data_IF_047203083687
#
_entry.id   IF_047203083687
#
_cell.length_a   1.000
_cell.length_b   1.000
_cell.length_c   1.000
_cell.angle_alpha   90.00
_cell.angle_beta   90.00
_cell.angle_gamma   90.00
#
_symmetry.space_group_name_H-M   'P 1'
#
loop_
_entity.id
_entity.type
_entity.pdbx_description
1 polymer ?
#
# COMPACT_ATOMS: atom_id res chain seq x y z
N UNK A 1 -19.60 31.77 -19.09
CA UNK A 1 -20.06 30.52 -19.28
C UNK A 1 -20.55 29.59 -18.31
N UNK A 2 -21.61 29.21 -17.75
CA UNK A 2 -21.76 28.08 -16.53
C UNK A 2 -21.65 26.95 -16.92
N UNK A 3 -20.20 26.31 -15.97
CA UNK A 3 -20.40 25.32 -16.05
C UNK A 3 -21.05 23.62 -15.02
N UNK A 4 -21.48 23.08 -15.49
CA UNK A 4 -22.51 22.71 -14.12
C UNK A 4 -21.42 21.66 -13.36
N UNK A 5 -21.65 21.04 -12.59
CA UNK A 5 -20.78 20.09 -11.36
C UNK A 5 -20.93 18.40 -12.12
N UNK A 6 -19.70 18.24 -11.84
CA UNK A 6 -20.01 16.47 -12.11
C UNK A 6 -19.78 16.00 -10.40
N UNK A 7 -20.37 15.67 -9.49
CA UNK A 7 -19.38 14.65 -7.93
C UNK A 7 -19.86 13.31 -8.10
N UNK A 8 -18.45 12.93 -8.27
CA UNK A 8 -18.19 11.52 -8.15
C UNK A 8 -18.30 11.48 -6.64
N UNK A 9 -19.29 10.86 -5.83
CA UNK A 9 -18.95 10.51 -4.58
C UNK A 9 -18.48 8.90 -4.40
N UNK A 10 -17.42 8.23 -3.86
CA UNK A 10 -16.56 7.57 -4.10
C UNK A 10 -17.20 6.83 -2.26
N UNK A 11 -18.11 6.00 -2.39
CA UNK A 11 -18.52 5.28 -0.91
C UNK A 11 -17.72 4.43 -0.71
N UNK A 12 -17.06 4.94 0.57
CA UNK A 12 -16.12 4.14 1.55
C UNK A 12 -16.98 4.21 2.69
N UNK A 13 -17.85 3.18 2.59
CA UNK A 13 -18.51 2.20 3.72
C UNK A 13 -17.61 1.83 4.77
N UNK A 14 -17.98 1.83 6.33
CA UNK A 14 -17.42 1.81 7.46
C UNK A 14 -16.23 2.48 7.58
N UNK A 15 -16.12 3.75 8.12
CA UNK A 15 -16.22 4.80 9.27
C UNK A 15 -16.95 5.66 9.51
N UNK A 16 -17.52 5.96 10.18
CA UNK A 16 -18.39 7.30 10.26
C UNK A 16 -17.76 8.75 10.61
N UNK A 17 -17.56 9.43 9.55
CA UNK A 17 -16.77 10.84 9.42
C UNK A 17 -17.25 11.55 8.09
N UNK A 18 -18.20 12.50 8.29
CA UNK A 18 -18.39 13.17 7.36
C UNK A 18 -16.97 14.05 6.89
N UNK A 19 -16.62 13.70 5.84
CA UNK A 19 -15.47 14.34 5.54
C UNK A 19 -16.25 15.89 4.44
N UNK A 20 -16.46 16.35 5.05
CA UNK A 20 -16.75 17.78 4.11
C UNK A 20 -15.68 18.12 2.95
N UNK A 21 -15.69 17.58 2.23
CA UNK A 21 -15.03 18.26 0.73
C UNK A 21 -14.87 19.70 0.67
N UNK A 22 -13.83 20.65 0.76
CA UNK A 22 -13.30 22.15 0.59
C UNK A 22 -12.84 22.24 -1.26
N UNK A 23 -14.08 22.72 -1.63
CA UNK A 23 -13.46 22.94 -3.49
C UNK A 23 -12.24 24.05 -3.34
N UNK A 24 -11.39 24.13 -2.94
CA UNK A 24 -10.20 25.21 -3.37
C UNK A 24 -9.07 24.26 -3.63
N UNK A 25 -8.66 24.07 -5.30
CA UNK A 25 -7.60 23.51 -5.07
C UNK A 25 -6.26 23.64 -4.23
N UNK A 26 -6.06 22.46 -3.35
CA UNK A 26 -5.36 21.89 -2.63
C UNK A 26 -3.53 22.48 -2.71
N UNK A 27 -3.15 23.35 -2.28
CA UNK A 27 -1.59 23.01 -2.13
C UNK A 27 -1.05 22.34 -1.79
N UNK A 28 0.26 21.45 -2.81
CA UNK A 28 1.47 20.61 -2.26
C UNK A 28 1.47 20.80 -0.71
N UNK A 29 1.45 21.97 -0.35
CA UNK A 29 1.83 21.71 1.33
C UNK A 29 0.38 21.47 1.77
N UNK A 30 -0.69 21.79 1.69
CA UNK A 30 -2.10 21.21 2.54
C UNK A 30 -1.70 19.45 2.42
N UNK A 31 -1.56 19.29 0.61
CA UNK A 31 -2.13 18.26 0.73
C UNK A 31 -1.04 16.62 1.44
N UNK A 32 0.40 17.44 1.68
CA UNK A 32 1.48 16.78 2.50
C UNK A 32 0.63 16.75 4.21
N UNK A 33 0.08 18.17 4.51
CA UNK A 33 -0.33 18.24 5.76
C UNK A 33 -1.72 17.12 6.02
N UNK A 34 -2.48 17.52 4.82
CA UNK A 34 -3.45 16.26 5.39
C UNK A 34 -3.22 14.56 5.34
N UNK A 35 -2.18 14.13 4.19
CA UNK A 35 -1.25 13.07 4.58
C UNK A 35 -1.08 12.40 5.68
N UNK A 36 -0.12 13.87 5.99
CA UNK A 36 0.69 13.46 7.71
C UNK A 36 -0.93 12.99 8.72
N UNK A 37 -1.52 13.75 8.75
CA UNK A 37 -2.49 14.24 9.56
C UNK A 37 -2.96 13.05 9.22
N UNK A 38 -4.13 12.56 8.34
CA UNK A 38 -4.53 10.89 8.40
C UNK A 38 -3.25 9.96 7.73
N UNK A 39 -2.14 9.99 8.30
CA UNK A 39 -1.37 8.71 8.58
C UNK A 39 -1.35 8.47 10.09
N UNK A 40 -1.39 9.89 10.76
CA UNK A 40 -1.43 9.87 12.46
C UNK A 40 -2.54 8.90 12.98
N UNK A 41 -3.32 8.89 12.40
CA UNK A 41 -4.82 9.05 12.29
C UNK A 41 -5.15 7.46 12.53
N UNK A 42 -4.94 7.11 10.69
CA UNK A 42 -4.88 5.44 10.59
C UNK A 42 -3.42 4.86 11.80
N UNK A 43 -2.58 5.18 12.24
CA UNK A 43 -1.95 4.34 13.12
C UNK A 43 -1.97 4.00 14.83
N UNK A 44 -2.78 5.64 14.89
CA UNK A 44 -3.41 5.60 16.50
C UNK A 44 -4.63 4.82 16.60
N UNK A 45 -5.30 4.89 15.49
CA UNK A 45 -6.87 3.83 15.82
C UNK A 45 -6.22 2.68 15.22
N UNK A 46 -5.12 1.79 14.45
CA UNK A 46 -5.16 0.89 14.34
C UNK A 46 -4.41 0.19 15.24
N UNK A 47 -3.18 1.13 16.52
CA UNK A 47 -2.97 -0.23 17.39
C UNK A 47 -3.69 -0.13 18.52
N UNK A 48 -4.71 1.05 18.33
CA UNK A 48 -5.69 0.92 20.00
C UNK A 48 -6.50 -0.29 19.29
N UNK A 49 -7.35 -0.73 18.05
CA UNK A 49 -7.90 -1.50 17.73
C UNK A 49 -7.19 -2.73 17.96
N UNK A 50 -6.11 -2.75 17.24
CA UNK A 50 -4.43 -4.33 17.31
C UNK A 50 -4.15 -4.63 19.18
N UNK A 51 -4.12 -3.54 20.01
CA UNK A 51 -4.11 -4.02 21.37
C UNK A 51 -5.73 -4.84 22.24
N UNK A 52 -6.73 -4.64 21.44
CA UNK A 52 -8.10 -5.54 22.02
C UNK A 52 -8.35 -6.75 21.68
N UNK A 53 -7.07 -7.25 20.30
CA UNK A 53 -7.44 -8.25 19.36
C UNK A 53 -6.85 -9.34 20.14
N UNK A 54 -7.82 -10.39 20.10
CA UNK A 54 -6.86 -11.66 20.30
C UNK A 54 -5.85 -12.00 19.27
N UNK A 55 -4.26 -13.20 19.70
CA UNK A 55 -3.84 -13.06 18.88
C UNK A 55 -3.92 -14.10 17.41
N UNK A 56 -4.95 -14.58 17.65
CA UNK A 56 -5.51 -15.12 15.87
C UNK A 56 -6.49 -14.24 15.02
N UNK A 57 -6.98 -12.88 15.91
CA UNK A 57 -7.33 -11.46 15.10
C UNK A 57 -5.94 -10.62 14.89
N UNK A 58 -4.97 -10.94 15.94
CA UNK A 58 -3.58 -9.85 15.32
C UNK A 58 -3.05 -10.34 14.12
N UNK A 59 -2.85 -11.44 13.92
CA UNK A 59 -2.32 -12.11 12.73
C UNK A 59 -3.27 -11.90 11.86
N UNK A 60 -4.40 -12.21 11.64
CA UNK A 60 -5.42 -11.80 10.25
C UNK A 60 -5.58 -10.50 10.01
N UNK A 61 -5.49 -9.57 10.91
CA UNK A 61 -4.99 -8.03 10.81
C UNK A 61 -4.18 -7.69 9.97
N UNK A 62 -3.07 -8.40 10.75
CA UNK A 62 -1.61 -8.01 10.15
C UNK A 62 -1.58 -8.42 8.79
N UNK A 63 -1.76 -9.64 8.46
CA UNK A 63 -2.05 -9.97 7.02
C UNK A 63 -3.15 -9.51 6.07
N UNK A 64 -3.98 -9.08 6.46
CA UNK A 64 -5.29 -7.97 6.04
C UNK A 64 -4.39 -6.73 5.84
N UNK A 65 -3.84 -6.17 6.52
CA UNK A 65 -2.95 -5.13 6.39
C UNK A 65 -2.15 -5.03 4.64
N UNK A 66 -1.25 -5.79 5.04
CA UNK A 66 -0.21 -6.48 3.77
C UNK A 66 -0.92 -6.74 2.38
N UNK A 67 -1.99 -7.79 2.88
CA UNK A 67 -2.60 -8.06 1.56
C UNK A 67 -3.68 -6.47 1.00
N UNK A 68 -3.75 -5.54 1.90
CA UNK A 68 -4.40 -4.35 1.31
C UNK A 68 -3.46 -3.24 0.35
N UNK A 69 -2.66 -3.41 1.36
CA UNK A 69 -1.29 -2.31 0.67
C UNK A 69 -0.38 -2.95 -0.20
N UNK A 70 -0.52 -4.11 -0.50
CA UNK A 70 0.62 -5.06 -1.70
C UNK A 70 -0.49 -4.76 -2.34
N UNK A 71 -1.97 -4.86 -2.79
CA UNK A 71 -3.09 -4.90 -4.05
C UNK A 71 -2.88 -3.52 -4.29
N UNK A 72 -2.74 -2.70 -3.38
CA UNK A 72 -2.74 -0.87 -4.02
C UNK A 72 -1.40 -0.44 -4.71
N UNK A 73 -0.46 -0.89 -4.45
CA UNK A 73 0.63 -0.57 -5.06
C UNK A 73 0.63 -1.50 -6.11
N UNK A 74 0.59 -2.75 -6.06
CA UNK A 74 0.33 -3.21 -7.60
C UNK A 74 -0.46 -2.86 -8.09
N UNK A 75 -1.83 -2.03 -8.13
CA UNK A 75 -2.54 -1.40 -8.86
C UNK A 75 -2.17 -0.10 -9.07
N UNK A 76 -1.26 0.40 -8.75
CA UNK A 76 -0.73 1.56 -9.21
C UNK A 76 0.81 1.42 -9.90
N UNK A 77 1.57 0.38 -9.56
CA UNK A 77 2.14 0.01 -10.77
C UNK A 77 1.66 -0.53 -12.11
N UNK A 78 0.74 -1.38 -12.20
CA UNK A 78 -0.32 -1.63 -13.76
C UNK A 78 -0.59 0.21 -14.10
N UNK A 79 -0.62 0.74 -13.34
CA UNK A 79 -1.29 2.25 -13.76
C UNK A 79 0.24 3.09 -14.24
N UNK A 80 1.33 2.74 -14.17
CA UNK A 80 2.51 3.16 -14.23
C UNK A 80 3.25 2.80 -15.35
N UNK A 81 2.68 1.29 -15.13
CA UNK A 81 2.94 0.67 -16.59
C UNK A 81 2.58 1.11 -17.99
N UNK A 82 1.03 0.91 -17.86
CA UNK A 82 0.09 2.05 -18.37
C UNK A 82 0.51 2.82 -19.20
N UNK A 83 0.74 4.05 -18.20
CA UNK A 83 1.32 5.55 -18.71
C UNK A 83 2.82 5.48 -19.35
N UNK A 84 3.60 4.56 -19.03
CA UNK A 84 4.96 4.49 -19.35
C UNK A 84 4.68 3.67 -20.88
N UNK A 85 3.72 2.47 -21.50
CA UNK A 85 3.44 1.83 -22.80
C UNK A 85 2.85 2.91 -23.16
N UNK A 86 1.81 3.94 -22.92
CA UNK A 86 1.30 4.90 -23.63
C UNK A 86 2.62 6.46 -24.14
N UNK A 87 3.09 6.27 -23.07
CA UNK A 87 4.52 7.19 -23.48
C UNK A 87 4.99 7.05 -24.67
N UNK A 88 5.74 6.07 -24.59
CA UNK A 88 6.53 5.04 -25.51
C UNK A 88 5.84 5.29 -27.27
N UNK A 89 4.48 5.14 -26.89
CA UNK A 89 3.84 4.93 -28.29
C UNK A 89 3.79 6.44 -28.96
N UNK A 90 4.49 6.34 -30.25
CA UNK A 90 4.80 7.31 -31.32
C UNK A 90 6.01 8.35 -30.59
N UNK A 91 6.52 7.80 -30.08
CA UNK A 91 7.89 8.80 -29.83
C UNK A 91 8.95 7.99 -30.40
N UNK A 92 9.67 9.24 -30.92
CA UNK A 92 11.21 8.36 -31.38
C UNK A 92 12.11 7.91 -30.62
N UNK A 93 11.96 7.98 -29.64
CA UNK A 93 13.00 7.30 -28.04
C UNK A 93 11.93 7.30 -27.44
N UNK A 94 12.05 6.10 -27.09
CA UNK A 94 11.56 5.37 -25.24
C UNK A 94 11.97 6.03 -24.16
N UNK A 95 10.77 6.19 -23.34
CA UNK A 95 11.09 6.89 -22.02
C UNK A 95 12.51 6.12 -21.23
N UNK A 96 13.19 6.93 -20.75
CA UNK A 96 13.96 6.28 -19.68
C UNK A 96 13.78 5.88 -18.74
N UNK A 97 14.06 5.13 -17.94
CA UNK A 97 13.87 4.74 -16.27
C UNK A 97 13.71 6.12 -15.40
N UNK A 98 14.85 6.99 -15.94
CA UNK A 98 14.72 8.03 -15.37
C UNK A 98 13.11 9.49 -15.44
N UNK A 99 12.41 9.18 -16.45
CA UNK A 99 11.67 10.00 -16.87
C UNK A 99 10.11 9.09 -16.29
N UNK A 100 10.47 7.77 -15.63
CA UNK A 100 9.53 7.13 -15.56
C UNK A 100 9.61 7.28 -13.88
N UNK A 101 10.51 7.08 -13.51
CA UNK A 101 10.80 7.68 -11.84
C UNK A 101 10.69 8.91 -11.70
N UNK A 102 10.56 9.40 -12.93
CA UNK A 102 9.93 11.57 -12.36
C UNK A 102 8.29 11.26 -12.29
N UNK A 103 7.78 10.56 -12.96
CA UNK A 103 6.25 10.61 -13.55
C UNK A 103 5.61 9.79 -12.05
N UNK A 104 6.74 8.90 -11.62
CA UNK A 104 6.05 8.42 -10.08
C UNK A 104 6.32 9.19 -9.08
N UNK A 105 7.29 9.83 -8.78
CA UNK A 105 7.39 10.53 -7.67
C UNK A 105 6.93 11.86 -7.56
N UNK A 106 6.60 12.04 -8.68
CA UNK A 106 5.65 13.47 -8.86
C UNK A 106 4.08 12.75 -8.49
N UNK A 107 3.49 12.04 -8.71
CA UNK A 107 2.28 10.72 -8.71
C UNK A 107 2.32 11.25 -7.03
N UNK A 108 3.58 10.82 -6.26
CA UNK A 108 3.66 9.74 -4.93
C UNK A 108 4.10 11.14 -3.62
N UNK A 109 4.66 12.21 -4.18
CA UNK A 109 5.52 13.14 -3.36
C UNK A 109 4.42 13.77 -2.11
N UNK A 110 3.15 14.01 -2.37
CA UNK A 110 2.17 13.89 -1.59
C UNK A 110 1.99 12.53 -0.42
N UNK A 111 1.58 11.33 -0.63
CA UNK A 111 1.73 10.32 -0.18
C UNK A 111 2.66 9.56 0.46
N UNK A 112 3.82 10.24 0.50
CA UNK A 112 5.39 9.52 1.67
C UNK A 112 4.13 9.24 2.97
N UNK A 113 4.09 10.19 3.73
CA UNK A 113 3.60 9.72 4.98
C UNK A 113 3.41 8.74 5.41
N UNK A 114 1.73 8.42 4.13
CA UNK A 114 0.72 7.35 4.49
C UNK A 114 1.72 6.02 4.32
N UNK A 115 2.64 5.63 3.19
CA UNK A 115 3.46 4.98 3.06
C UNK A 115 4.17 4.42 4.65
N UNK A 116 4.83 4.97 4.72
CA UNK A 116 5.75 5.13 5.99
C UNK A 116 4.55 4.81 7.25
N UNK A 117 3.00 5.22 7.48
CA UNK A 117 2.27 4.58 8.43
C UNK A 117 1.92 2.97 8.36
N UNK A 118 1.87 2.42 6.78
CA UNK A 118 2.10 1.62 6.60
C UNK A 118 3.25 0.52 7.00
N UNK A 119 3.80 0.72 7.04
CA UNK A 119 5.37 0.06 7.31
C UNK A 119 5.41 0.24 8.81
N UNK A 120 4.90 1.26 9.16
CA UNK A 120 5.42 1.55 11.41
C UNK A 120 3.92 0.50 11.83
N UNK A 121 3.08 0.72 11.32
CA UNK A 121 1.57 -0.35 11.51
C UNK A 121 2.07 -1.58 11.61
N UNK A 122 2.39 -2.21 10.35
CA UNK A 122 3.18 -3.47 10.59
C UNK A 122 4.21 -4.27 11.41
N UNK A 123 5.18 -3.04 11.62
CA UNK A 123 6.00 -3.41 12.48
C UNK A 123 5.55 -3.59 14.30
N UNK A 124 4.78 -2.35 14.03
CA UNK A 124 4.43 -2.06 15.63
C UNK A 124 3.31 -3.67 15.75
N UNK A 125 2.45 -4.47 15.06
CA UNK A 125 1.86 -5.60 15.27
C UNK A 125 2.91 -6.97 15.20
N UNK A 126 4.15 -6.61 14.89
CA UNK A 126 4.53 -7.69 14.76
C UNK A 126 5.51 -7.90 16.15
N UNK A 127 5.87 -6.69 16.45
CA UNK A 127 6.20 -6.77 17.69
C UNK A 127 5.28 -7.34 18.68
N UNK A 128 3.95 -6.79 18.61
CA UNK A 128 3.17 -7.16 19.77
C UNK A 128 2.56 -8.49 19.72
N UNK A 129 2.85 -9.36 17.96
CA UNK A 129 2.88 -10.68 18.14
C UNK A 129 4.07 -11.37 19.08
N UNK A 130 5.42 -10.71 18.56
CA UNK A 130 6.36 -11.41 19.36
C UNK A 130 6.41 -11.16 20.72
N UNK A 131 5.96 -10.47 21.47
CA UNK A 131 6.16 -10.14 22.67
C UNK A 131 4.74 -10.64 23.69
N UNK A 132 3.68 -11.46 22.43
CA UNK A 132 2.69 -12.41 23.22
C UNK A 132 3.02 -13.64 23.37
N UNK A 133 4.33 -14.09 23.07
CA UNK A 133 4.57 -15.50 23.10
C UNK A 133 4.04 -16.26 22.68
N UNK A 134 2.52 -15.96 22.39
CA UNK A 134 1.54 -17.30 21.91
C UNK A 134 1.78 -17.32 20.26
N UNK A 135 2.29 -17.20 19.55
CA UNK A 135 2.69 -17.65 18.38
C UNK A 135 4.31 -18.08 17.98
N UNK A 136 4.03 -19.18 17.87
CA UNK A 136 5.52 -19.81 17.35
C UNK A 136 6.29 -19.15 16.19
N UNK A 137 7.49 -19.37 16.49
CA UNK A 137 8.66 -18.90 15.59
C UNK A 137 8.44 -18.72 14.23
N UNK A 138 8.14 -20.01 13.61
CA UNK A 138 7.76 -20.26 12.40
C UNK A 138 6.77 -19.45 11.51
N UNK A 139 5.85 -19.44 12.47
CA UNK A 139 4.68 -18.38 11.97
C UNK A 139 4.82 -17.07 11.90
N UNK A 140 5.80 -16.33 12.96
CA UNK A 140 6.57 -15.00 13.03
C UNK A 140 7.31 -15.23 11.66
N UNK A 141 8.21 -15.95 11.45
CA UNK A 141 9.10 -16.22 10.09
C UNK A 141 8.68 -15.45 9.17
N UNK A 142 7.23 -16.60 8.70
CA UNK A 142 7.09 -16.74 7.86
C UNK A 142 5.44 -15.18 7.46
N UNK A 143 5.58 -14.63 8.87
CA UNK A 143 4.43 -13.16 8.80
C UNK A 143 5.36 -12.10 8.50
N UNK A 144 7.02 -12.32 8.84
CA UNK A 144 8.09 -11.60 8.68
C UNK A 144 8.32 -11.53 7.20
N UNK A 145 8.61 -12.32 6.68
CA UNK A 145 8.41 -12.61 5.62
C UNK A 145 7.68 -11.92 4.37
N UNK A 146 6.24 -11.88 4.46
CA UNK A 146 5.22 -11.28 4.15
C UNK A 146 5.21 -9.90 4.20
N UNK A 147 5.83 -9.13 5.58
CA UNK A 147 6.19 -7.85 5.63
C UNK A 147 7.29 -7.54 4.53
N UNK A 148 8.72 -8.23 4.63
CA UNK A 148 9.65 -8.17 3.22
C UNK A 148 8.78 -8.11 2.18
N UNK A 149 8.03 -9.08 1.49
CA UNK A 149 7.18 -8.23 0.49
C UNK A 149 6.61 -7.61 -0.50
N UNK A 150 6.17 -6.55 1.37
CA UNK A 150 5.33 -5.32 0.79
C UNK A 150 6.56 -4.48 0.31
N UNK A 151 7.74 -4.59 1.32
CA UNK A 151 8.83 -3.84 1.03
C UNK A 151 9.08 -4.32 -0.61
N UNK A 152 9.68 -5.07 -1.11
CA UNK A 152 9.80 -5.41 -2.67
C UNK A 152 8.69 -5.10 -3.31
N UNK A 153 7.68 -5.21 -3.24
CA UNK A 153 6.24 -4.70 -3.51
C UNK A 153 6.63 -3.12 -4.20
N UNK A 154 6.92 -2.16 -2.88
CA UNK A 154 6.78 -0.71 -2.69
C UNK A 154 8.33 -0.30 -3.60
N UNK A 155 9.20 -1.29 -3.65
CA UNK A 155 10.27 -0.66 -4.09
C UNK A 155 10.53 -1.21 -6.20
N UNK A 156 9.40 -2.17 -6.10
CA UNK A 156 9.50 -2.25 -7.56
C UNK A 156 8.62 -1.16 -8.05
N UNK A 157 7.43 -1.03 -7.80
CA UNK A 157 6.36 -0.22 -7.91
C UNK A 157 7.25 1.28 -7.98
N UNK A 158 7.81 2.11 -7.28
CA UNK A 158 7.87 3.11 -6.82
C UNK A 158 9.50 3.58 -7.12
N UNK A 159 10.52 2.45 -7.46
CA UNK A 159 11.88 2.66 -8.20
C UNK A 159 12.02 1.66 -9.51
N UNK A 160 10.50 2.29 -10.62
CA UNK A 160 10.94 1.52 -11.97
C UNK A 160 12.32 1.00 -12.24
N UNK A 161 12.95 -0.13 -12.69
CA UNK A 161 14.19 -0.17 -13.54
C UNK A 161 13.64 -0.97 -14.98
N UNK A 162 14.88 -1.29 -15.68
CA UNK A 162 14.71 -2.41 -16.80
C UNK A 162 13.48 -1.26 -17.75
N UNK A 163 12.94 -2.41 -19.16
CA UNK A 163 12.21 -1.92 -19.95
C UNK A 163 10.78 -1.94 -19.28
N UNK A 164 9.50 -1.50 -20.16
CA UNK A 164 8.43 -1.85 -19.61
C UNK A 164 7.48 -3.27 -19.23
N UNK A 165 8.29 -3.92 -20.59
CA UNK A 165 8.21 -4.96 -20.46
C UNK A 165 8.67 -6.10 -19.37
N UNK A 166 9.67 -5.58 -18.50
CA UNK A 166 10.30 -6.17 -17.42
C UNK A 166 9.81 -5.68 -16.27
N UNK A 167 9.83 -4.47 -16.14
CA UNK A 167 9.06 -3.94 -15.15
C UNK A 167 7.28 -5.06 -14.88
N UNK A 168 6.42 -4.83 -15.94
CA UNK A 168 5.01 -5.58 -16.26
C UNK A 168 5.61 -7.48 -15.68
N UNK A 169 6.38 -7.71 -16.37
CA UNK A 169 6.81 -9.16 -15.57
C UNK A 169 6.85 -8.92 -14.26
N UNK A 170 8.07 -8.16 -13.59
CA UNK A 170 8.07 -8.23 -12.48
C UNK A 170 7.11 -7.48 -11.34
N UNK A 171 6.26 -6.74 -11.75
CA UNK A 171 5.04 -6.67 -11.57
C UNK A 171 3.86 -7.81 -11.04
N UNK A 172 4.02 -8.75 -12.05
CA UNK A 172 3.28 -9.74 -11.96
C UNK A 172 3.69 -11.17 -11.65
N UNK A 173 5.14 -11.49 -11.19
CA UNK A 173 5.62 -11.99 -10.29
C UNK A 173 5.30 -11.72 -8.74
N UNK A 174 5.50 -10.82 -8.06
CA UNK A 174 5.43 -10.04 -6.96
C UNK A 174 3.28 -10.26 -6.58
N UNK A 175 2.66 -10.58 -7.69
CA UNK A 175 1.50 -10.44 -7.49
C UNK A 175 1.26 -11.82 -7.07
N UNK A 176 2.13 -12.71 -7.74
CA UNK A 176 1.85 -14.26 -7.77
C UNK A 176 2.52 -14.37 -6.57
N UNK A 177 3.51 -14.19 -6.17
CA UNK A 177 4.71 -14.19 -4.76
C UNK A 177 3.74 -14.22 -3.49
N UNK A 178 2.97 -13.03 -3.79
CA UNK A 178 2.31 -12.25 -2.55
C UNK A 178 0.52 -13.14 -2.22
N UNK A 179 0.10 -13.74 -3.31
CA UNK A 179 -0.73 -14.83 -3.47
C UNK A 179 -0.43 -15.78 -2.59
N UNK A 180 0.70 -16.09 -3.00
CA UNK A 180 1.20 -17.41 -2.35
C UNK A 180 1.51 -17.44 -0.95
N UNK A 181 2.23 -16.67 0.01
CA UNK A 181 2.35 -15.94 0.96
C UNK A 181 0.87 -15.91 1.46
N UNK A 182 0.14 -14.87 1.01
CA UNK A 182 -0.77 -14.85 1.87
C UNK A 182 -1.59 -16.27 2.09
N UNK A 183 -1.78 -16.77 1.05
CA UNK A 183 -2.67 -18.00 1.42
C UNK A 183 -1.80 -19.13 2.21
N UNK A 184 -0.79 -19.06 2.25
CA UNK A 184 0.14 -19.95 3.31
C UNK A 184 -0.38 -19.25 5.12
N UNK A 185 -0.04 -17.91 4.91
CA UNK A 185 -0.77 -17.52 6.29
C UNK A 185 -1.96 -17.72 6.34
N UNK A 186 -2.88 -18.20 5.48
CA UNK A 186 -4.40 -18.18 5.82
C UNK A 186 -4.79 -19.45 6.37
N UNK A 187 -3.75 -20.79 6.26
CA UNK A 187 -3.36 -21.74 6.72
C UNK A 187 -3.16 -22.20 7.87
N UNK A 188 -2.09 -21.35 8.36
CA UNK A 188 -1.23 -21.22 9.26
C UNK A 188 -2.03 -20.68 10.83
N UNK A 189 -2.73 -19.32 9.91
CA UNK A 189 -3.40 -18.65 10.94
C UNK A 189 -4.86 -19.36 11.81
N UNK A 190 -5.10 -20.13 10.76
CA UNK A 190 -6.13 -20.89 11.28
C UNK A 190 -6.18 -22.19 12.78
N UNK A 191 -4.82 -21.96 13.17
CA UNK A 191 -4.65 -22.95 14.15
C UNK A 191 -4.63 -21.93 15.76
N UNK A 192 -4.64 -20.58 15.40
CA UNK A 192 -4.76 -19.66 16.14
C UNK A 192 -6.26 -18.98 16.29
N UNK A 193 -7.50 -19.75 15.79
CA UNK A 193 -8.44 -19.37 16.08
C UNK A 193 -9.32 -19.51 17.36
#
# INVERSE_FOLDING_TARGET
MKRSLLAIVIGAGLLGGCVRVRFEPETKQQQTDASALQSKDMRSQWAARLQKETTGLKLRSTKTLVDSVTVQYLRYGDLVAERWRAGNQGQPQPMTEADVRAMVAKGTETQEPLFRAYEEMFEYALEQLKLSREVDDSTVALLTNYGNHLYDTYSAVFFPTGAVEQYENKLYQLGQNGRDLSEELDRVIRVYR
#
